data_IF_558038581165
#
_entry.id   IF_558038581165
#
_cell.length_a   1.000
_cell.length_b   1.000
_cell.length_c   1.000
_cell.angle_alpha   90.00
_cell.angle_beta   90.00
_cell.angle_gamma   90.00
#
_symmetry.space_group_name_H-M   'P 1'
#
loop_
_entity.id
_entity.type
_entity.pdbx_description
1 polymer ?
#
# COMPACT_ATOMS: atom_id res chain seq x y z
N UNK A 1 -32.27 48.49 32.50
CA UNK A 1 -31.59 47.39 32.60
C UNK A 1 -31.47 46.86 31.19
N UNK A 2 -30.19 46.21 30.30
CA UNK A 2 -29.79 45.68 29.32
C UNK A 2 -29.61 44.63 29.86
N UNK A 3 -30.13 43.57 29.00
CA UNK A 3 -29.33 42.29 29.27
C UNK A 3 -28.43 41.89 28.05
N UNK A 4 -27.26 41.19 28.18
CA UNK A 4 -25.80 41.27 27.27
C UNK A 4 -26.05 39.55 27.24
N UNK A 5 -26.95 38.84 25.93
CA UNK A 5 -26.93 37.86 25.73
C UNK A 5 -25.74 37.33 25.08
N UNK A 6 -25.17 36.57 25.55
CA UNK A 6 -23.93 35.70 25.48
C UNK A 6 -23.87 34.89 24.94
N UNK A 7 -23.65 34.12 23.31
CA UNK A 7 -23.69 33.49 22.40
C UNK A 7 -22.22 32.37 22.47
N UNK A 8 -22.67 31.41 23.08
CA UNK A 8 -21.96 30.58 23.68
C UNK A 8 -21.71 29.30 22.14
N UNK A 9 -20.90 29.80 21.44
CA UNK A 9 -20.76 28.44 20.10
C UNK A 9 -20.19 27.49 20.89
N UNK A 10 -20.95 26.03 20.76
CA UNK A 10 -20.49 25.18 21.21
C UNK A 10 -19.68 24.44 20.14
N UNK A 11 -18.48 24.49 19.66
CA UNK A 11 -17.54 23.73 19.18
C UNK A 11 -17.58 22.69 19.56
N UNK A 12 -17.75 22.07 19.03
CA UNK A 12 -18.04 20.04 19.35
C UNK A 12 -16.40 19.59 19.22
N UNK A 13 -15.96 19.38 20.01
CA UNK A 13 -14.48 18.87 20.44
C UNK A 13 -14.84 17.03 19.41
N UNK A 14 -15.34 17.15 18.35
CA UNK A 14 -14.96 15.74 17.26
C UNK A 14 -13.38 15.43 17.45
N UNK A 15 -13.04 14.45 18.12
CA UNK A 15 -11.36 14.03 18.46
C UNK A 15 -11.68 13.54 16.95
N UNK A 16 -10.55 14.04 15.76
CA UNK A 16 -10.01 14.18 14.97
C UNK A 16 -9.01 12.63 15.09
N UNK A 17 -9.13 11.48 15.10
CA UNK A 17 -8.92 10.31 14.79
C UNK A 17 -7.76 10.80 13.92
N UNK A 18 -6.72 10.37 14.67
CA UNK A 18 -5.24 10.35 13.89
C UNK A 18 -5.54 9.42 12.35
N UNK A 19 -5.93 9.74 10.97
CA UNK A 19 -5.64 8.94 10.26
C UNK A 19 -4.15 8.46 9.94
N UNK A 20 -4.30 7.27 10.00
CA UNK A 20 -3.16 6.44 9.75
C UNK A 20 -2.45 7.10 8.77
N UNK A 21 -1.18 7.02 8.60
CA UNK A 21 0.35 7.78 7.82
C UNK A 21 0.38 7.03 6.88
N UNK A 22 -0.36 6.87 5.67
CA UNK A 22 -0.31 5.92 4.49
C UNK A 22 0.86 6.19 4.12
N UNK A 23 2.00 6.04 3.95
CA UNK A 23 3.04 6.86 3.00
C UNK A 23 3.16 5.61 1.22
N UNK A 24 2.50 6.43 0.35
CA UNK A 24 2.51 6.02 -0.83
C UNK A 24 3.77 6.44 -2.09
N UNK A 25 3.86 5.44 -2.20
CA UNK A 25 5.19 5.90 -3.35
C UNK A 25 4.33 6.53 -4.66
N UNK A 26 3.33 6.94 -5.05
CA UNK A 26 2.97 7.50 -6.30
C UNK A 26 2.87 6.28 -7.22
N UNK A 27 1.87 6.37 -8.41
CA UNK A 27 2.68 5.74 -9.62
C UNK A 27 3.57 5.10 -9.92
N UNK A 28 3.99 4.62 -10.37
CA UNK A 28 5.08 3.88 -10.48
C UNK A 28 4.68 3.00 -11.73
N UNK A 29 5.71 2.62 -12.45
CA UNK A 29 5.72 1.23 -13.33
C UNK A 29 7.24 0.62 -13.80
N UNK A 30 7.41 -0.25 -12.81
CA UNK A 30 8.83 -0.26 -12.87
C UNK A 30 8.90 -1.52 -13.68
N UNK A 31 9.90 -1.78 -14.60
CA UNK A 31 9.82 -2.91 -15.58
C UNK A 31 11.04 -3.42 -14.67
N UNK A 32 10.97 -4.86 -14.80
CA UNK A 32 11.53 -6.11 -14.02
C UNK A 32 11.90 -7.22 -15.50
N UNK A 33 12.87 -6.56 -16.56
CA UNK A 33 13.27 -7.81 -17.21
C UNK A 33 13.95 -8.76 -17.01
N UNK A 34 13.70 -10.07 -17.37
CA UNK A 34 14.69 -11.11 -17.31
C UNK A 34 16.36 -11.20 -17.57
N UNK A 35 16.19 -10.30 -19.01
CA UNK A 35 17.13 -10.04 -19.97
C UNK A 35 18.06 -8.93 -19.51
N UNK A 36 17.60 -7.97 -19.22
CA UNK A 36 18.23 -6.72 -18.95
C UNK A 36 18.12 -6.23 -17.67
N UNK A 37 17.20 -6.45 -16.86
CA UNK A 37 17.49 -6.10 -15.29
C UNK A 37 17.05 -7.26 -14.22
N UNK A 38 17.22 -8.19 -14.00
CA UNK A 38 16.58 -9.05 -13.39
C UNK A 38 16.84 -9.13 -11.95
N UNK A 39 17.41 -7.58 -10.85
CA UNK A 39 16.95 -7.60 -9.98
C UNK A 39 16.95 -5.98 -9.98
N UNK A 40 15.58 -5.68 -9.12
CA UNK A 40 15.09 -4.68 -8.65
C UNK A 40 15.36 -4.61 -6.76
N UNK A 41 15.97 -3.73 -6.14
CA UNK A 41 16.04 -3.57 -4.73
C UNK A 41 14.83 -2.40 -4.46
N UNK A 42 14.23 -2.60 -3.45
CA UNK A 42 13.34 -1.22 -3.43
C UNK A 42 13.03 -1.33 -0.84
N UNK A 43 14.31 -0.32 -0.91
CA UNK A 43 14.12 0.09 0.02
C UNK A 43 13.00 1.29 0.36
N UNK A 44 11.88 0.81 1.61
CA UNK A 44 10.86 1.59 1.77
C UNK A 44 10.94 2.44 2.95
N UNK A 45 11.58 2.04 3.86
CA UNK A 45 12.06 2.39 5.34
C UNK A 45 13.34 3.50 5.40
N UNK A 46 14.12 3.99 4.47
CA UNK A 46 14.95 3.99 4.53
C UNK A 46 16.11 3.84 5.24
N UNK A 47 16.29 2.21 6.08
CA UNK A 47 17.16 1.49 6.61
C UNK A 47 17.73 0.77 5.60
N UNK A 48 18.28 0.87 4.09
CA UNK A 48 18.84 -0.11 3.58
C UNK A 48 16.94 -1.28 2.81
N UNK A 49 17.87 -1.63 1.84
CA UNK A 49 17.39 -3.16 1.01
C UNK A 49 16.15 -4.06 1.72
N UNK A 50 15.05 -3.61 1.65
CA UNK A 50 13.54 -4.04 2.50
C UNK A 50 13.28 -4.90 1.50
N UNK A 51 12.95 -5.10 0.02
CA UNK A 51 12.66 -6.37 -1.03
C UNK A 51 13.53 -6.04 -2.14
N UNK A 52 13.89 -7.65 -2.83
CA UNK A 52 14.39 -7.84 -3.75
C UNK A 52 13.55 -8.58 -4.81
N UNK A 53 13.31 -7.74 -5.78
CA UNK A 53 12.51 -8.59 -6.76
C UNK A 53 13.23 -9.41 -8.16
N UNK A 54 13.09 -10.11 -8.16
CA UNK A 54 13.34 -11.01 -9.74
C UNK A 54 12.99 -11.90 -10.39
N UNK A 55 13.49 -12.37 -11.68
CA UNK A 55 12.79 -12.31 -12.68
C UNK A 55 13.80 -13.70 -12.97
N UNK A 56 13.78 -14.75 -12.79
CA UNK A 56 14.95 -15.84 -13.05
C UNK A 56 14.27 -16.97 -13.80
N UNK A 57 15.17 -17.51 -14.55
CA UNK A 57 15.02 -18.82 -15.31
C UNK A 57 15.15 -20.07 -14.32
N UNK A 58 14.05 -21.37 -14.58
CA UNK A 58 14.96 -22.14 -13.58
C UNK A 58 15.79 -22.71 -14.82
N UNK A 59 16.46 -24.00 -14.02
CA UNK A 59 17.62 -24.72 -14.80
C UNK A 59 16.93 -25.56 -15.51
N UNK A 60 15.84 -26.15 -15.60
CA UNK A 60 15.21 -26.78 -16.63
C UNK A 60 14.83 -25.91 -18.46
N UNK A 61 15.48 -24.31 -18.44
CA UNK A 61 15.33 -23.92 -18.79
C UNK A 61 13.92 -23.67 -19.93
N UNK A 62 12.91 -23.42 -19.04
CA UNK A 62 11.26 -23.36 -19.62
C UNK A 62 10.51 -23.11 -18.48
N UNK A 63 10.76 -22.92 -17.42
CA UNK A 63 10.40 -22.52 -16.05
C UNK A 63 10.53 -21.58 -15.64
N UNK A 64 9.86 -20.27 -15.01
CA UNK A 64 10.22 -18.88 -14.53
C UNK A 64 10.00 -19.17 -13.23
N UNK A 65 10.79 -17.91 -12.45
CA UNK A 65 10.84 -17.69 -11.26
C UNK A 65 10.99 -16.28 -10.62
N UNK A 66 9.59 -15.69 -10.39
CA UNK A 66 9.75 -13.95 -9.66
C UNK A 66 9.97 -14.19 -8.48
N UNK A 67 10.98 -13.98 -7.68
CA UNK A 67 10.91 -14.14 -6.61
C UNK A 67 10.81 -12.75 -6.13
N UNK A 68 10.21 -12.65 -4.56
CA UNK A 68 10.66 -11.80 -3.32
C UNK A 68 10.97 -11.94 -2.40
N UNK A 69 12.50 -11.71 -2.07
CA UNK A 69 12.92 -12.00 -1.23
C UNK A 69 13.21 -10.68 -0.05
N UNK A 70 12.60 -10.73 1.03
CA UNK A 70 12.76 -9.79 2.46
C UNK A 70 14.17 -9.71 2.67
N UNK A 71 14.58 -8.72 2.76
CA UNK A 71 16.14 -8.52 3.97
C UNK A 71 15.14 -8.90 5.49
N UNK A 72 15.79 -9.96 5.94
CA UNK A 72 15.34 -10.26 7.49
C UNK A 72 15.56 -9.27 8.06
N UNK A 73 14.15 -8.80 8.88
CA UNK A 73 13.00 -9.50 9.35
C UNK A 73 11.64 -9.04 8.76
N UNK A 74 11.77 -8.71 7.29
CA UNK A 74 10.67 -7.72 7.00
C UNK A 74 9.69 -9.09 6.52
N UNK A 75 8.50 -9.45 6.13
CA UNK A 75 7.42 -10.45 5.93
C UNK A 75 6.87 -10.18 4.84
N UNK A 76 6.53 -11.42 4.33
CA UNK A 76 5.60 -11.41 2.82
C UNK A 76 4.54 -12.46 2.78
N UNK A 77 3.53 -12.08 2.41
CA UNK A 77 2.35 -12.92 2.16
C UNK A 77 2.16 -13.45 0.76
N UNK A 78 2.10 -14.84 0.55
CA UNK A 78 2.22 -15.36 -0.67
C UNK A 78 0.99 -15.38 -1.30
N UNK A 79 0.48 -14.60 -1.78
CA UNK A 79 -0.98 -14.53 -2.34
C UNK A 79 -1.60 -13.30 -2.80
N UNK A 80 -2.04 -13.37 -4.54
CA UNK A 80 -2.54 -12.11 -4.88
C UNK A 80 -3.85 -11.67 -4.24
N UNK A 81 -3.71 -11.08 -3.88
CA UNK A 81 -5.37 -10.32 -3.35
C UNK A 81 -5.69 -9.27 -3.91
N UNK A 82 -7.21 -9.42 -3.38
CA UNK A 82 -7.47 -7.95 -4.67
C UNK A 82 -7.71 -6.89 -4.18
N UNK A 83 -7.98 -5.73 -4.79
CA UNK A 83 -8.35 -4.40 -4.56
C UNK A 83 -8.78 -4.28 -3.15
N UNK A 84 -8.82 -3.70 -1.77
CA UNK A 84 -9.43 -3.09 -0.68
C UNK A 84 -9.22 -4.85 0.10
N UNK A 85 -8.58 -5.68 0.11
CA UNK A 85 -8.54 -6.74 0.77
C UNK A 85 -7.98 -6.34 2.15
N UNK A 86 -8.37 -6.43 3.07
CA UNK A 86 -7.69 -6.09 4.44
C UNK A 86 -6.13 -6.72 5.06
N UNK A 87 -5.43 -6.11 4.61
CA UNK A 87 -3.53 -6.29 5.15
C UNK A 87 -3.29 -5.93 6.55
N UNK A 88 -2.97 -6.88 7.47
CA UNK A 88 -2.80 -6.75 8.50
C UNK A 88 -2.18 -7.71 9.54
N UNK A 89 -2.35 -7.57 11.42
CA UNK A 89 -2.11 -8.84 11.90
C UNK A 89 -2.56 -9.79 11.78
N UNK A 90 -3.86 -10.07 11.38
CA UNK A 90 -4.90 -10.84 10.97
C UNK A 90 -4.45 -11.61 9.74
N UNK A 91 -4.26 -11.18 9.21
CA UNK A 91 -3.81 -11.80 7.50
C UNK A 91 -3.15 -12.99 7.71
N UNK A 92 -3.70 -14.17 7.07
CA UNK A 92 -3.15 -15.71 7.51
C UNK A 92 -2.54 -15.66 5.90
N UNK A 93 -1.26 -16.47 6.27
CA UNK A 93 -0.21 -17.25 4.93
C UNK A 93 1.06 -16.41 4.95
N UNK A 94 0.88 -15.34 5.96
CA UNK A 94 2.40 -14.47 5.93
C UNK A 94 3.64 -15.39 6.12
N UNK A 95 4.72 -15.49 5.31
CA UNK A 95 5.58 -16.47 5.59
C UNK A 95 6.93 -15.42 6.03
N UNK A 96 7.48 -16.25 7.18
CA UNK A 96 8.89 -15.81 7.33
C UNK A 96 10.20 -16.48 6.96
N UNK A 97 10.82 -15.51 6.25
CA UNK A 97 11.93 -15.85 5.74
C UNK A 97 12.39 -17.17 4.52
N UNK A 98 12.91 -16.92 3.36
CA UNK A 98 13.70 -17.65 2.70
C UNK A 98 13.74 -16.67 1.57
N UNK A 99 14.45 -17.38 0.37
CA UNK A 99 14.18 -17.00 -0.67
C UNK A 99 12.72 -18.12 -1.25
N UNK A 100 12.07 -17.19 -1.47
CA UNK A 100 10.46 -17.48 -1.93
C UNK A 100 10.27 -17.22 -3.47
N UNK A 101 11.25 -18.09 -4.05
CA UNK A 101 10.93 -18.84 -5.45
C UNK A 101 9.79 -18.62 -5.42
N UNK A 102 8.76 -18.38 -6.55
CA UNK A 102 7.45 -19.07 -6.97
C UNK A 102 8.29 -20.63 -8.00
N UNK A 103 8.03 -21.30 -7.29
CA UNK A 103 9.07 -22.54 -8.26
C UNK A 103 7.47 -23.04 -8.58
N UNK A 104 7.12 -22.44 -9.58
CA UNK A 104 6.49 -22.91 -10.58
C UNK A 104 7.33 -23.76 -11.71
N UNK A 105 7.18 -24.92 -11.25
CA UNK A 105 7.79 -26.15 -11.86
C UNK A 105 6.66 -27.07 -12.85
N UNK A 106 6.38 -25.83 -13.52
CA UNK A 106 4.79 -26.32 -14.46
C UNK A 106 5.74 -26.61 -16.45
N UNK A 107 5.59 -27.62 -17.31
CA UNK A 107 5.98 -27.66 -18.42
C UNK A 107 4.78 -25.71 -18.72
N UNK A 108 5.29 -25.52 -19.97
CA UNK A 108 5.09 -23.83 -20.04
C UNK A 108 3.55 -23.50 -20.40
N UNK A 109 2.90 -24.05 -19.61
CA UNK A 109 0.75 -23.67 -20.15
C UNK A 109 0.54 -23.67 -18.35
N UNK A 110 0.83 -23.95 -17.56
CA UNK A 110 0.04 -23.77 -16.16
C UNK A 110 0.96 -22.64 -15.15
N UNK A 111 0.43 -21.45 -15.11
CA UNK A 111 0.89 -20.86 -14.79
C UNK A 111 0.36 -20.18 -13.19
N UNK A 112 1.09 -19.42 -12.69
CA UNK A 112 1.26 -19.32 -10.70
C UNK A 112 -0.25 -17.97 -10.76
N UNK A 113 -0.51 -18.04 -9.35
CA UNK A 113 -1.39 -16.83 -9.21
C UNK A 113 -1.26 -15.81 -9.62
N UNK A 114 -0.57 -15.03 -10.70
CA UNK A 114 0.14 -13.61 -10.73
C UNK A 114 0.13 -14.16 -12.75
N UNK A 115 0.47 -14.82 -12.77
CA UNK A 115 0.83 -15.17 -14.59
C UNK A 115 -0.44 -14.49 -15.16
N UNK A 116 -0.13 -13.21 -16.50
CA UNK A 116 -1.39 -12.66 -16.92
C UNK A 116 -2.05 -12.00 -16.39
N UNK A 117 -1.56 -11.46 -14.76
CA UNK A 117 -2.72 -10.77 -13.86
C UNK A 117 -2.13 -9.87 -13.59
N UNK A 118 -2.64 -9.23 -12.99
CA UNK A 118 -2.07 -7.67 -11.87
C UNK A 118 -2.99 -7.69 -10.58
N UNK A 119 -1.83 -7.40 -9.31
CA UNK A 119 -3.22 -7.65 -7.78
C UNK A 119 -2.13 -6.94 -6.82
N UNK A 120 -2.02 -7.14 -5.86
CA UNK A 120 -1.51 -7.09 -4.71
C UNK A 120 -0.79 -7.84 -4.34
N UNK A 121 0.45 -7.89 -3.67
CA UNK A 121 1.34 -8.50 -3.32
C UNK A 121 1.25 -7.82 -1.48
N UNK A 122 0.69 -8.62 -0.26
CA UNK A 122 0.53 -8.10 1.16
C UNK A 122 1.96 -7.86 1.69
N UNK A 123 2.54 -7.07 1.89
CA UNK A 123 4.44 -7.16 2.68
C UNK A 123 3.42 -6.87 4.45
N UNK A 124 4.42 -7.15 5.20
CA UNK A 124 4.75 -6.50 6.29
C UNK A 124 6.12 -6.16 6.96
N UNK A 125 6.70 -5.09 7.34
CA UNK A 125 8.01 -4.36 7.28
C UNK A 125 8.09 -4.58 9.04
N UNK A 126 9.32 -5.01 9.08
CA UNK A 126 9.62 -5.56 10.62
C UNK A 126 10.19 -3.51 11.14
N UNK A 127 9.94 -3.25 12.34
CA UNK A 127 10.22 -1.98 12.52
C UNK A 127 11.38 -1.67 13.43
N UNK A 128 11.95 -2.98 13.72
CA UNK A 128 13.16 -3.44 14.64
C UNK A 128 12.90 -3.60 15.95
N UNK A 129 11.47 -3.58 15.82
CA UNK A 129 11.13 -4.39 17.60
C UNK A 129 10.39 -5.87 17.54
N UNK A 130 10.56 -6.93 17.65
CA UNK A 130 9.76 -7.85 17.67
C UNK A 130 8.17 -8.08 17.75
N UNK A 131 7.51 -8.57 16.60
CA UNK A 131 6.05 -8.21 16.55
C UNK A 131 5.38 -6.99 16.69
N UNK A 132 6.30 -5.59 16.29
CA UNK A 132 6.18 -4.12 15.83
C UNK A 132 6.14 -4.81 14.46
N UNK A 133 4.85 -4.26 13.43
CA UNK A 133 5.25 -4.47 11.93
C UNK A 133 4.42 -3.18 11.08
N UNK A 134 4.77 -2.56 9.96
CA UNK A 134 4.52 -2.06 9.00
C UNK A 134 3.60 -2.46 8.15
N UNK A 135 2.03 -2.40 7.84
CA UNK A 135 1.20 -3.45 6.67
C UNK A 135 1.39 -2.29 5.29
N UNK A 136 1.60 -3.55 4.40
CA UNK A 136 1.64 -2.75 3.01
C UNK A 136 0.98 -3.63 2.26
N UNK A 137 1.24 -2.65 0.86
CA UNK A 137 0.74 -3.66 -0.42
C UNK A 137 1.64 -3.49 -1.79
N UNK A 138 2.30 -4.01 -2.26
CA UNK A 138 2.75 -3.85 -3.41
C UNK A 138 1.85 -4.47 -4.93
N UNK A 139 1.51 -3.41 -5.49
CA UNK A 139 0.68 -3.33 -6.74
C UNK A 139 2.13 -3.86 -7.91
N UNK A 140 1.29 -4.91 -8.86
CA UNK A 140 2.06 -5.45 -9.92
C UNK A 140 1.40 -6.52 -10.78
N UNK A 141 2.29 -6.79 -11.59
CA UNK A 141 2.10 -7.85 -12.89
C UNK A 141 3.04 -8.34 -13.19
N UNK A 142 2.45 -9.36 -13.80
CA UNK A 142 3.54 -10.57 -14.50
C UNK A 142 2.98 -10.65 -15.95
N UNK A 143 3.72 -10.54 -17.28
CA UNK A 143 3.15 -10.27 -18.30
C UNK A 143 3.09 -11.78 -18.91
N UNK A 144 1.97 -12.15 -19.68
CA UNK A 144 1.40 -13.74 -19.88
C UNK A 144 2.76 -14.37 -20.78
N UNK A 145 4.29 -14.21 -20.66
CA UNK A 145 5.45 -15.12 -21.27
C UNK A 145 6.34 -15.38 -19.87
N UNK A 146 5.79 -14.81 -18.64
CA UNK A 146 6.77 -14.44 -17.84
C UNK A 146 8.14 -13.76 -17.54
N UNK A 147 8.50 -13.48 -18.83
CA UNK A 147 9.62 -12.86 -18.81
C UNK A 147 10.00 -11.49 -18.36
N UNK A 148 8.33 -10.86 -18.49
CA UNK A 148 8.53 -9.20 -17.58
C UNK A 148 7.37 -9.33 -16.18
N UNK A 149 7.82 -8.44 -15.02
CA UNK A 149 7.29 -8.19 -14.36
C UNK A 149 7.21 -6.85 -13.93
N UNK A 150 5.72 -6.11 -13.74
CA UNK A 150 5.98 -5.16 -13.66
C UNK A 150 5.58 -4.26 -12.07
N UNK A 151 6.21 -3.44 -11.56
CA UNK A 151 6.02 -2.71 -10.24
C UNK A 151 5.31 -1.49 -10.70
N UNK A 152 3.55 -1.37 -9.99
CA UNK A 152 2.88 -0.19 -11.02
C UNK A 152 3.04 0.88 -9.67
N UNK A 153 3.55 0.36 -8.19
CA UNK A 153 3.26 1.16 -6.83
C UNK A 153 3.13 0.43 -5.72
N UNK A 154 3.62 1.28 -4.26
CA UNK A 154 3.41 0.25 -2.76
C UNK A 154 2.99 1.51 -1.98
N UNK A 155 2.14 1.31 -0.98
CA UNK A 155 1.89 1.59 0.33
C UNK A 155 2.23 1.11 1.45
N UNK A 156 2.53 1.85 2.37
CA UNK A 156 2.50 0.72 3.72
C UNK A 156 1.85 2.09 4.88
N UNK A 157 1.57 1.34 6.13
CA UNK A 157 1.06 1.64 7.00
C UNK A 157 1.95 2.35 8.04
N UNK A 158 2.47 3.62 8.42
CA UNK A 158 3.43 3.92 9.54
C UNK A 158 3.24 3.65 10.76
N UNK A 159 1.61 3.16 11.06
CA UNK A 159 1.13 2.92 12.60
C UNK A 159 1.56 1.57 12.75
N UNK A 160 2.14 1.23 13.51
CA UNK A 160 2.74 -0.13 13.56
C UNK A 160 1.03 -0.92 14.33
N UNK A 161 1.34 -1.90 13.64
CA UNK A 161 0.30 -2.85 13.42
C UNK A 161 -1.04 -2.62 13.06
N UNK A 162 -1.37 -1.58 13.02
CA UNK A 162 -2.63 -1.20 11.97
C UNK A 162 -2.67 -1.62 10.75
N UNK A 163 -3.90 -1.87 10.34
CA UNK A 163 -4.15 -2.47 9.34
C UNK A 163 -3.90 -1.52 7.89
N UNK A 164 -4.44 -1.66 6.77
CA UNK A 164 -4.27 -1.18 5.54
C UNK A 164 -5.23 -2.14 4.56
N UNK A 165 -5.84 -1.16 3.84
CA UNK A 165 -6.47 -2.14 2.85
C UNK A 165 -5.60 -2.18 1.14
N UNK A 166 -5.42 -3.30 0.43
CA UNK A 166 -4.91 -3.56 -0.55
C UNK A 166 -5.29 -2.10 -1.97
N UNK A 167 -4.91 -1.46 -2.44
CA UNK A 167 -4.98 -0.65 -3.41
C UNK A 167 -5.06 0.88 -2.37
N UNK A 168 -5.07 0.64 -1.07
CA UNK A 168 -5.18 2.21 -0.29
C UNK A 168 -3.67 3.35 -0.83
N UNK A 169 -4.70 4.54 -1.37
CA UNK A 169 -3.50 5.55 -1.19
C UNK A 169 -4.14 6.83 -0.40
N UNK A 170 -3.44 7.69 0.11
CA UNK A 170 -3.54 8.33 0.65
C UNK A 170 -4.66 9.45 0.27
N UNK A 171 -6.28 10.01 1.32
CA UNK A 171 -6.62 11.08 0.24
C UNK A 171 -5.96 11.84 0.14
N UNK A 172 -6.20 12.44 -1.09
CA UNK A 172 -5.45 14.17 -1.71
C UNK A 172 -6.04 14.90 -0.73
N UNK A 173 -5.01 15.79 -0.11
CA UNK A 173 -5.22 16.72 1.08
C UNK A 173 -6.14 17.69 0.34
N UNK A 174 -6.19 17.71 -0.64
CA UNK A 174 -6.99 18.59 -1.50
C UNK A 174 -8.39 18.49 -1.44
N UNK A 175 -9.30 17.09 -1.07
CA UNK A 175 -10.46 17.35 -1.00
C UNK A 175 -10.61 17.71 0.60
N UNK A 176 -10.04 17.29 1.84
CA UNK A 176 -10.15 17.41 2.92
C UNK A 176 -10.65 19.05 3.19
N UNK A 177 -9.37 19.82 2.07
CA UNK A 177 -9.16 21.27 2.28
C UNK A 177 -10.34 21.91 0.96
N UNK A 178 -10.99 21.17 -0.07
CA UNK A 178 -12.46 21.14 -0.58
C UNK A 178 -13.46 21.41 0.62
N UNK A 179 -13.43 20.76 0.51
CA UNK A 179 -14.57 20.48 1.85
C UNK A 179 -14.29 21.54 3.22
N UNK A 180 -13.83 21.65 3.66
CA UNK A 180 -13.39 23.29 4.12
C UNK A 180 -13.96 24.77 3.96
N UNK A 181 -13.18 24.48 3.24
CA UNK A 181 -13.58 25.57 2.10
C UNK A 181 -15.24 25.62 1.89
N UNK A 182 -15.86 24.47 0.89
CA UNK A 182 -17.11 24.66 0.81
C UNK A 182 -18.09 25.19 2.53
N UNK A 183 -17.57 24.30 3.53
CA UNK A 183 -18.01 24.93 5.02
C UNK A 183 -18.22 26.29 4.94
N UNK A 184 -17.17 26.96 4.89
CA UNK A 184 -16.67 28.19 5.30
C UNK A 184 -17.69 29.33 4.17
N UNK A 185 -17.58 28.46 3.33
CA UNK A 185 -18.60 28.65 2.20
C UNK A 185 -19.87 29.45 2.66
N UNK A 186 -20.27 28.11 2.95
CA UNK A 186 -21.91 28.02 3.53
C UNK A 186 -22.34 28.81 4.75
N UNK A 187 -21.04 28.95 5.66
CA UNK A 187 -21.60 29.94 6.84
C UNK A 187 -21.42 31.28 6.47
N UNK A 188 -20.51 31.86 5.79
CA UNK A 188 -20.56 32.73 4.94
C UNK A 188 -21.44 33.79 4.33
N UNK A 189 -22.32 32.50 3.39
CA UNK A 189 -23.72 33.11 2.81
C UNK A 189 -24.96 32.78 3.73
N UNK A 190 -25.02 32.28 5.35
CA UNK A 190 -25.88 31.76 5.81
C UNK A 190 -25.69 33.90 6.52
N UNK A 191 -24.19 33.86 7.24
CA UNK A 191 -24.49 35.16 8.06
C UNK A 191 -25.49 36.19 7.09
N UNK A 192 -24.38 36.29 5.79
CA UNK A 192 -24.94 37.61 5.15
C UNK A 192 -26.08 37.77 4.72
N UNK A 193 -26.85 36.23 4.51
CA UNK A 193 -28.73 36.42 4.48
C UNK A 193 -29.33 36.97 6.06
N UNK A 194 -29.01 36.80 6.89
CA UNK A 194 -29.30 37.65 8.43
C UNK A 194 -28.92 38.80 8.66
N UNK A 195 -28.01 39.60 7.83
CA UNK A 195 -27.43 41.05 7.78
C UNK A 195 -28.64 41.96 7.06
N UNK A 196 -29.72 40.95 5.98
CA UNK A 196 -30.49 40.95 4.71
C UNK A 196 -31.86 41.55 5.15
N UNK A 197 -31.93 41.30 6.60
CA UNK A 197 -33.43 40.45 7.07
C UNK A 197 -32.68 41.66 8.38
#
# INVERSE_FOLDING_TARGET
>A
MSAIALLAALLGSGAFVAQAAVVYSGPLDIDIDRFDAPTISIDLNGGGNDFHFFVDELPDGASQNVEVTGAIPHLILIANVAENTVIGPDTTGYASSGALGFWEESPPSTGGPFLATRGFLPIALNTGTPGDYQFGWIDYSVAPDANTATIHGWAYNTDVNATILAGQVPEPATAAVAFALIGLGVAGVRQWRRRQS
#
